data_IF_771623400703
#
_entry.id   IF_771623400703
#
_cell.length_a   1.000
_cell.length_b   1.000
_cell.length_c   1.000
_cell.angle_alpha   90.00
_cell.angle_beta   90.00
_cell.angle_gamma   90.00
#
_symmetry.space_group_name_H-M   'P 1'
#
loop_
_entity.id
_entity.type
_entity.pdbx_description
1 polymer ?
#
# COMPACT_ATOMS: atom_id res chain seq x y z
N UNK A 1 -11.52 16.33 -15.47
CA UNK A 1 -12.34 15.59 -14.03
C UNK A 1 -13.75 15.44 -14.79
N UNK A 2 -14.16 14.39 -14.49
CA UNK A 2 -15.37 14.21 -14.64
C UNK A 2 -16.52 14.62 -13.37
N UNK A 3 -16.91 15.73 -13.37
CA UNK A 3 -16.91 16.56 -12.35
C UNK A 3 -18.58 15.50 -12.17
N UNK A 4 -19.12 14.85 -13.42
CA UNK A 4 -20.70 14.03 -12.96
C UNK A 4 -20.27 12.97 -11.97
N UNK A 5 -19.54 12.41 -12.48
CA UNK A 5 -19.00 11.19 -11.45
C UNK A 5 -18.21 11.34 -9.75
N UNK A 6 -18.05 12.43 -10.02
CA UNK A 6 -17.59 13.20 -8.62
C UNK A 6 -18.46 13.85 -7.58
N UNK A 7 -19.67 14.43 -8.71
CA UNK A 7 -20.58 14.95 -7.88
C UNK A 7 -21.50 13.84 -7.62
N UNK A 8 -21.82 12.61 -7.94
CA UNK A 8 -23.17 11.48 -7.79
C UNK A 8 -22.96 11.24 -5.89
N UNK A 9 -21.67 10.95 -5.88
CA UNK A 9 -21.82 10.39 -4.35
C UNK A 9 -21.96 11.67 -3.35
N UNK A 10 -21.62 12.80 -4.25
CA UNK A 10 -21.85 13.96 -2.79
C UNK A 10 -23.58 14.56 -2.81
N UNK A 11 -24.04 13.91 -3.54
CA UNK A 11 -25.49 14.57 -3.88
C UNK A 11 -26.01 13.65 -2.50
N UNK A 12 -26.18 12.38 -1.58
CA UNK A 12 -26.27 11.85 -0.86
C UNK A 12 -25.96 12.23 0.89
N UNK A 13 -25.23 13.30 0.69
CA UNK A 13 -25.12 14.32 2.03
C UNK A 13 -25.20 15.47 2.10
N UNK A 14 -25.96 16.22 2.65
CA UNK A 14 -26.37 17.80 3.24
C UNK A 14 -25.42 18.26 4.24
N UNK A 15 -24.71 18.90 4.03
CA UNK A 15 -23.49 19.44 5.02
C UNK A 15 -24.02 20.75 5.38
N UNK A 16 -24.13 21.25 6.51
CA UNK A 16 -24.38 22.44 7.53
C UNK A 16 -23.44 23.18 8.19
N UNK A 17 -22.73 24.42 7.88
CA UNK A 17 -21.91 24.91 8.37
C UNK A 17 -21.89 24.93 9.71
N UNK A 18 -23.45 24.85 10.12
CA UNK A 18 -23.53 25.30 11.44
C UNK A 18 -23.20 23.70 12.74
N UNK A 19 -23.54 23.07 12.20
CA UNK A 19 -23.28 21.70 12.82
C UNK A 19 -22.31 20.57 12.39
N UNK A 20 -21.37 20.98 12.53
CA UNK A 20 -19.63 19.72 12.70
C UNK A 20 -20.47 18.64 12.70
N UNK A 21 -20.96 18.35 14.86
CA UNK A 21 -21.20 16.73 14.51
C UNK A 21 -22.12 15.85 14.02
N UNK A 22 -23.46 17.04 13.37
CA UNK A 22 -24.31 16.17 12.21
C UNK A 22 -23.51 15.78 11.00
N UNK A 23 -22.65 16.64 10.32
CA UNK A 23 -21.90 16.36 9.47
C UNK A 23 -20.84 14.93 9.55
N UNK A 24 -20.25 15.09 10.70
CA UNK A 24 -19.38 14.15 10.96
C UNK A 24 -20.53 12.55 11.16
N UNK A 25 -21.31 12.41 11.56
CA UNK A 25 -21.86 10.90 12.09
C UNK A 25 -22.73 10.75 10.49
N UNK A 26 -23.41 12.25 9.96
CA UNK A 26 -23.72 11.66 8.24
C UNK A 26 -23.00 10.80 7.20
N UNK A 27 -21.69 11.57 7.58
CA UNK A 27 -20.66 11.07 6.47
C UNK A 27 -20.12 9.97 7.17
N UNK A 28 -20.42 9.28 8.20
CA UNK A 28 -20.03 8.00 8.42
C UNK A 28 -21.22 7.10 8.42
N UNK A 29 -22.53 8.01 8.68
CA UNK A 29 -22.98 6.51 7.90
C UNK A 29 -23.34 6.51 6.85
N UNK A 30 -22.67 7.08 5.45
CA UNK A 30 -22.94 7.05 4.57
C UNK A 30 -21.90 6.14 4.00
N UNK A 31 -20.51 6.42 4.55
CA UNK A 31 -19.33 5.51 4.25
C UNK A 31 -19.75 3.88 4.58
N UNK A 32 -20.35 3.73 5.69
CA UNK A 32 -20.93 2.26 6.55
C UNK A 32 -21.35 1.77 5.33
N UNK A 33 -22.59 2.59 4.71
CA UNK A 33 -23.95 2.27 4.17
C UNK A 33 -23.30 1.85 2.39
N UNK A 34 -22.28 2.49 1.85
CA UNK A 34 -22.04 2.84 0.78
C UNK A 34 -20.61 1.35 0.58
N UNK A 35 -19.91 0.74 1.91
CA UNK A 35 -19.80 -0.50 1.87
C UNK A 35 -20.55 -1.81 1.38
N UNK A 36 -21.42 -1.89 1.44
CA UNK A 36 -22.42 -2.94 1.55
C UNK A 36 -22.88 -2.90 -0.02
N UNK A 37 -23.16 -1.32 -0.73
CA UNK A 37 -23.52 -1.57 -2.20
C UNK A 37 -22.58 -2.39 -2.57
N UNK A 38 -21.53 -2.38 -2.17
CA UNK A 38 -20.44 -3.48 -3.00
C UNK A 38 -20.83 -5.00 -2.89
N UNK A 39 -21.35 -5.61 -2.12
CA UNK A 39 -21.77 -7.01 -1.89
C UNK A 39 -22.52 -7.08 -3.07
N UNK A 40 -22.49 -8.43 -3.58
CA UNK A 40 -22.58 -8.86 -4.79
C UNK A 40 -22.27 -7.71 -6.28
N UNK A 41 -21.39 -7.01 -5.97
CA UNK A 41 -20.88 -6.60 -7.30
C UNK A 41 -19.73 -7.13 -7.68
N UNK A 42 -19.27 -6.96 -8.92
CA UNK A 42 -17.77 -7.39 -9.24
C UNK A 42 -16.73 -6.09 -8.64
N UNK A 43 -15.63 -6.73 -8.21
CA UNK A 43 -14.27 -5.57 -8.19
C UNK A 43 -14.27 -4.66 -8.75
N UNK A 44 -14.14 -3.65 -8.74
CA UNK A 44 -13.78 -2.57 -9.99
C UNK A 44 -12.47 -2.41 -9.87
N UNK A 45 -11.36 -2.71 -10.93
CA UNK A 45 -9.98 -2.27 -11.11
C UNK A 45 -9.55 -1.16 -11.14
N UNK A 46 -10.58 -0.06 -11.50
CA UNK A 46 -9.99 1.14 -11.63
C UNK A 46 -10.15 2.34 -10.28
N UNK A 47 -11.14 1.34 -9.38
CA UNK A 47 -11.46 2.58 -8.18
C UNK A 47 -9.86 2.18 -7.25
N UNK A 48 -10.10 3.41 -6.69
CA UNK A 48 -8.65 3.46 -5.97
C UNK A 48 -9.13 4.07 -4.09
N UNK A 49 -8.36 3.37 -3.50
CA UNK A 49 -8.88 3.21 -1.82
C UNK A 49 -8.13 5.05 -1.34
N UNK A 50 -7.14 5.48 -1.69
CA UNK A 50 -6.73 6.41 -1.28
C UNK A 50 -6.81 7.78 -2.22
N UNK A 51 -6.63 8.71 -1.70
CA UNK A 51 -6.84 10.31 -1.95
C UNK A 51 -5.59 10.23 -3.04
N UNK A 52 -5.69 11.16 -3.99
CA UNK A 52 -4.64 11.64 -4.79
C UNK A 52 -3.68 12.25 -3.95
N UNK A 53 -3.92 12.80 -2.74
CA UNK A 53 -3.38 14.32 -2.08
C UNK A 53 -2.64 13.68 -1.24
N UNK A 54 -2.74 11.90 -0.87
CA UNK A 54 -1.64 11.21 0.01
C UNK A 54 -0.51 11.10 -0.17
N UNK A 55 0.35 11.39 0.61
CA UNK A 55 1.39 11.21 0.16
C UNK A 55 2.02 9.85 0.74
N UNK A 56 2.07 8.73 0.16
CA UNK A 56 2.34 7.33 0.46
C UNK A 56 2.28 6.66 -1.00
N UNK A 57 2.55 5.39 -0.75
CA UNK A 57 2.83 4.09 -1.84
C UNK A 57 1.79 3.08 -1.55
N UNK A 58 1.43 2.06 -2.27
CA UNK A 58 0.42 1.32 -1.59
C UNK A 58 0.47 -0.15 -3.14
N UNK A 59 1.41 -1.10 -2.46
CA UNK A 59 0.33 -2.67 -2.93
C UNK A 59 -0.96 -2.73 -2.81
N UNK A 60 -1.33 -3.96 -3.26
CA UNK A 60 -2.76 -4.41 -2.90
C UNK A 60 -2.68 -5.59 -4.12
N UNK A 61 -3.06 -6.61 -2.88
CA UNK A 61 -2.37 -8.15 -3.63
C UNK A 61 -3.81 -8.75 -4.18
N UNK A 62 -4.92 -8.35 -3.62
CA UNK A 62 -6.29 -8.50 -4.41
C UNK A 62 -6.40 -8.03 -5.58
N UNK A 63 -6.10 -6.91 -5.73
CA UNK A 63 -6.22 -6.22 -7.39
C UNK A 63 -4.74 -6.34 -8.25
N UNK A 64 -4.01 -6.78 -7.27
CA UNK A 64 -2.57 -6.84 -8.08
C UNK A 64 -2.00 -5.78 -8.82
N UNK A 65 -2.17 -4.39 -7.57
CA UNK A 65 -1.78 -3.23 -8.17
C UNK A 65 -1.07 -2.66 -7.46
N UNK A 66 0.08 -1.85 -7.79
CA UNK A 66 0.54 -0.79 -7.38
C UNK A 66 0.37 0.92 -7.59
N UNK A 67 0.25 1.48 -6.21
CA UNK A 67 -0.59 2.97 -6.32
C UNK A 67 0.41 3.90 -5.89
N UNK A 68 0.80 4.95 -7.09
CA UNK A 68 1.55 6.20 -6.68
C UNK A 68 0.49 7.42 -6.25
N UNK A 69 -0.24 7.76 -5.40
CA UNK A 69 -0.72 9.21 -5.81
C UNK A 69 0.07 10.53 -5.73
N UNK A 70 -0.44 11.07 -6.65
CA UNK A 70 0.11 12.42 -6.99
C UNK A 70 0.53 13.33 -6.09
N UNK A 71 0.20 13.37 -4.64
CA UNK A 71 0.93 13.51 -3.19
C UNK A 71 2.22 12.74 -2.95
N UNK A 72 2.51 11.65 -3.37
CA UNK A 72 4.10 10.86 -3.15
C UNK A 72 5.07 11.65 -4.52
N UNK A 73 4.35 12.18 -5.38
CA UNK A 73 5.40 12.79 -6.82
C UNK A 73 5.69 13.50 -6.34
N UNK A 74 6.50 14.10 -5.47
CA UNK A 74 6.90 15.45 -5.16
C UNK A 74 8.27 15.29 -4.50
N UNK A 75 8.99 16.26 -4.24
CA UNK A 75 10.22 16.41 -3.15
C UNK A 75 9.82 15.86 -1.92
N UNK A 76 11.25 15.10 -1.17
CA UNK A 76 12.30 14.44 -1.60
C UNK A 76 11.95 13.12 -2.79
N UNK A 77 10.99 12.75 -2.77
CA UNK A 77 10.62 11.36 -3.62
C UNK A 77 10.85 11.57 -4.67
N UNK A 78 10.56 12.64 -5.59
CA UNK A 78 10.38 12.56 -6.75
C UNK A 78 10.80 14.28 -7.48
N UNK A 79 11.97 14.14 -8.08
CA UNK A 79 12.13 16.22 -8.10
C UNK A 79 12.23 16.77 -9.65
N UNK A 80 11.59 15.69 -10.67
CA UNK A 80 11.70 16.16 -11.58
C UNK A 80 12.59 15.64 -12.71
N UNK A 81 12.65 15.58 -13.97
CA UNK A 81 13.38 15.26 -15.23
C UNK A 81 14.75 16.10 -15.48
N UNK A 82 14.74 17.24 -14.59
CA UNK A 82 16.03 18.44 -14.57
C UNK A 82 16.95 17.83 -13.72
N UNK A 83 16.71 16.67 -12.82
CA UNK A 83 17.73 16.51 -11.80
C UNK A 83 18.23 15.08 -11.98
N UNK A 84 19.69 14.72 -11.75
CA UNK A 84 20.23 13.26 -11.97
C UNK A 84 19.37 12.55 -11.48
N UNK A 85 19.07 11.14 -12.21
CA UNK A 85 18.53 10.37 -11.85
C UNK A 85 18.83 9.82 -11.10
N UNK A 86 20.23 9.65 -10.62
CA UNK A 86 20.22 8.73 -9.07
C UNK A 86 19.29 9.06 -7.83
N UNK A 87 19.12 10.43 -7.88
CA UNK A 87 18.48 11.16 -6.84
C UNK A 87 16.98 10.28 -7.24
N UNK A 88 16.24 10.50 -8.40
CA UNK A 88 15.02 9.76 -8.69
C UNK A 88 15.00 7.67 -8.49
N UNK A 89 15.65 7.20 -9.05
CA UNK A 89 15.85 5.89 -8.41
C UNK A 89 16.46 5.70 -6.93
N UNK A 90 17.20 6.20 -6.59
CA UNK A 90 17.48 6.19 -5.02
C UNK A 90 16.24 6.67 -3.86
N UNK A 91 15.06 7.23 -4.65
CA UNK A 91 14.18 7.66 -3.80
C UNK A 91 12.90 7.04 -4.14
N UNK A 92 11.83 8.07 -5.47
CA UNK A 92 10.80 7.31 -5.88
C UNK A 92 11.30 5.73 -6.47
N UNK A 93 12.34 5.87 -7.20
CA UNK A 93 13.12 4.58 -7.54
C UNK A 93 12.63 3.40 -6.80
N UNK A 94 13.21 3.29 -5.75
CA UNK A 94 13.44 2.61 -4.21
C UNK A 94 12.11 2.55 -3.77
N UNK A 95 11.22 3.28 -4.10
CA UNK A 95 9.64 3.29 -3.39
C UNK A 95 8.97 2.10 -4.50
N UNK A 96 9.24 2.67 -5.60
CA UNK A 96 8.85 1.47 -7.01
C UNK A 96 8.86 0.06 -6.69
N UNK A 97 10.29 0.07 -6.47
CA UNK A 97 11.14 -1.56 -6.16
C UNK A 97 10.01 -2.00 -4.92
N UNK A 98 10.15 -1.11 -3.97
CA UNK A 98 9.01 -1.66 -2.58
C UNK A 98 7.87 -2.17 -2.79
N UNK A 99 7.24 -1.25 -3.65
CA UNK A 99 6.04 -1.92 -3.73
C UNK A 99 5.55 -3.08 -4.55
N UNK A 100 6.94 -2.56 -5.48
CA UNK A 100 6.86 -4.24 -6.51
C UNK A 100 7.10 -5.63 -6.12
N UNK A 101 7.80 -5.07 -4.46
CA UNK A 101 8.61 -6.29 -3.62
C UNK A 101 6.98 -6.85 -2.86
N UNK A 102 5.92 -6.16 -2.72
CA UNK A 102 5.31 -6.75 -1.83
C UNK A 102 4.10 -7.46 -2.58
N UNK A 103 4.26 -7.67 -3.86
CA UNK A 103 3.53 -8.56 -4.81
C UNK A 103 4.34 -10.19 -4.90
N UNK A 104 5.32 -10.09 -3.61
CA UNK A 104 6.26 -11.35 -3.48
C UNK A 104 6.86 -11.32 -2.19
N UNK A 105 6.16 -10.54 -1.18
CA UNK A 105 6.63 -11.01 0.00
C UNK A 105 6.10 -11.67 1.23
N UNK A 106 5.93 -12.19 1.90
CA UNK A 106 5.66 -13.20 2.87
C UNK A 106 4.25 -13.20 3.02
N UNK A 107 3.63 -12.78 2.64
CA UNK A 107 1.58 -12.43 2.40
C UNK A 107 1.55 -12.27 0.38
N UNK A 108 1.93 -11.16 0.12
CA UNK A 108 1.61 -11.32 -1.65
C UNK A 108 1.97 -12.55 -2.23
N UNK A 109 2.93 -13.08 -1.87
CA UNK A 109 3.34 -14.21 -2.49
C UNK A 109 2.40 -15.46 -2.94
N UNK A 110 1.78 -15.26 -1.59
CA UNK A 110 -0.04 -16.46 -1.98
C UNK A 110 -1.06 -15.90 -2.69
N UNK A 111 -0.81 -14.90 -3.36
CA UNK A 111 -1.78 -14.54 -4.07
C UNK A 111 -1.41 -14.23 -5.70
N UNK A 112 -2.03 -15.15 -6.66
CA UNK A 112 -2.01 -15.24 -7.89
C UNK A 112 -1.91 -13.58 -8.63
N UNK A 113 -1.58 -13.92 -10.23
CA UNK A 113 -1.25 -12.76 -11.27
C UNK A 113 -2.94 -12.27 -11.06
N UNK A 114 -3.62 -12.64 -11.15
CA UNK A 114 -5.35 -12.05 -10.90
C UNK A 114 -5.88 -11.40 -9.78
N UNK A 115 -4.95 -11.80 -8.34
CA UNK A 115 -5.38 -11.23 -7.23
C UNK A 115 -6.43 -12.28 -5.92
N UNK A 116 -6.43 -13.78 -6.86
CA UNK A 116 -6.78 -14.80 -5.94
C UNK A 116 -5.75 -15.36 -5.31
N UNK A 117 -6.00 -15.27 -3.79
CA UNK A 117 -5.33 -16.01 -2.72
C UNK A 117 -5.39 -17.59 -3.36
N UNK A 118 -4.33 -18.19 -3.87
CA UNK A 118 -4.15 -19.47 -4.32
C UNK A 118 -3.01 -19.66 -4.24
N UNK A 119 -2.36 -20.70 -3.76
CA UNK A 119 -1.02 -20.86 -3.65
C UNK A 119 -0.11 -21.93 -4.64
N UNK A 120 0.56 -20.62 -5.85
CA UNK A 120 0.66 -21.26 -7.13
C UNK A 120 2.91 -21.45 -7.03
N UNK A 121 3.28 -21.29 -5.59
CA UNK A 121 4.57 -22.03 -5.89
C UNK A 121 4.37 -23.45 -5.47
N UNK A 122 5.76 -24.20 -5.88
CA UNK A 122 5.69 -25.41 -4.96
C UNK A 122 6.20 -25.52 -3.65
N UNK A 123 5.88 -26.25 -2.93
CA UNK A 123 6.29 -27.02 -1.81
C UNK A 123 7.79 -26.62 -1.21
N UNK A 124 8.59 -27.10 -2.14
CA UNK A 124 10.29 -26.83 -2.07
C UNK A 124 10.50 -25.46 -1.92
N UNK A 125 9.23 -24.64 -3.20
CA UNK A 125 9.83 -23.18 -3.16
C UNK A 125 9.14 -22.03 -2.13
N UNK A 126 8.26 -22.80 -1.67
CA UNK A 126 7.55 -21.80 -0.26
C UNK A 126 8.87 -22.23 1.19
N UNK A 127 9.25 -23.45 1.25
CA UNK A 127 10.06 -23.86 2.35
C UNK A 127 11.42 -23.11 1.86
N UNK A 128 12.18 -23.18 0.93
CA UNK A 128 13.65 -22.02 1.10
C UNK A 128 13.06 -20.61 1.00
N UNK A 129 12.24 -20.37 0.76
CA UNK A 129 11.63 -19.05 0.92
C UNK A 129 11.53 -18.47 2.53
N UNK A 130 10.78 -19.32 2.71
CA UNK A 130 10.42 -19.27 4.52
C UNK A 130 12.00 -19.19 5.11
N UNK A 131 13.05 -20.56 4.61
CA UNK A 131 14.52 -20.73 5.43
C UNK A 131 15.04 -19.10 5.16
N UNK A 132 15.31 -18.53 3.91
CA UNK A 132 15.69 -17.43 3.48
C UNK A 132 15.66 -16.04 4.45
N UNK A 133 14.35 -15.81 4.51
CA UNK A 133 13.79 -14.62 5.57
C UNK A 133 13.63 -14.80 6.57
N UNK A 134 13.85 -15.85 7.45
CA UNK A 134 14.12 -16.28 8.82
C UNK A 134 16.04 -15.48 8.96
N UNK A 135 16.72 -14.96 8.02
CA UNK A 135 17.68 -14.40 7.91
C UNK A 135 17.28 -12.80 8.57
N UNK A 136 16.79 -11.86 7.75
CA UNK A 136 15.86 -10.97 7.81
C UNK A 136 15.23 -10.64 9.30
N UNK A 137 14.33 -11.92 9.91
CA UNK A 137 13.83 -11.81 11.14
C UNK A 137 14.87 -11.67 12.53
N UNK A 138 15.99 -12.49 12.10
CA UNK A 138 17.03 -12.64 12.71
C UNK A 138 17.45 -10.96 13.30
N UNK A 139 18.05 -10.74 12.03
CA UNK A 139 18.92 -9.26 12.15
C UNK A 139 17.44 -8.20 12.38
N UNK A 140 16.72 -7.89 11.95
CA UNK A 140 15.41 -7.14 12.65
C UNK A 140 14.98 -7.15 13.93
N UNK A 141 15.43 -8.56 14.39
CA UNK A 141 15.05 -9.06 15.74
C UNK A 141 16.20 -8.36 16.90
N UNK A 142 17.83 -7.96 16.13
CA UNK A 142 18.38 -8.17 16.93
C UNK A 142 18.53 -6.50 16.97
N UNK A 143 17.36 -5.38 16.27
CA UNK A 143 17.87 -4.06 16.53
C UNK A 143 16.77 -3.56 17.69
N UNK A 144 17.46 -2.93 18.66
CA UNK A 144 17.36 -2.30 19.74
C UNK A 144 16.58 -0.89 19.70
N UNK A 145 15.49 -0.55 19.97
CA UNK A 145 15.23 0.86 19.69
C UNK A 145 14.61 1.55 21.09
N UNK A 146 15.75 2.02 21.13
CA UNK A 146 15.94 2.91 22.50
C UNK A 146 14.91 3.65 22.97
N UNK A 147 14.34 4.81 22.41
CA UNK A 147 13.14 5.49 22.29
C UNK A 147 11.69 4.15 23.02
N UNK A 148 11.89 3.15 22.64
CA UNK A 148 10.39 2.11 23.26
C UNK A 148 10.77 1.40 24.07
N UNK A 149 12.61 1.16 24.41
CA UNK A 149 12.87 0.23 24.88
C UNK A 149 12.75 -1.13 25.06
N UNK A 150 12.67 -1.33 23.26
CA UNK A 150 12.30 -2.67 22.81
C UNK A 150 12.99 -2.86 21.66
N UNK A 151 13.38 -4.60 21.65
CA UNK A 151 13.70 -4.78 20.62
C UNK A 151 12.65 -4.81 18.69
N UNK A 152 12.95 -4.65 17.61
CA UNK A 152 11.77 -4.36 16.55
C UNK A 152 11.32 -6.33 16.83
N UNK A 153 10.08 -6.19 16.42
CA UNK A 153 10.03 -7.26 16.18
C UNK A 153 9.63 -7.67 14.72
N UNK A 154 11.20 -8.55 14.37
CA UNK A 154 11.42 -8.84 13.04
C UNK A 154 10.29 -9.91 12.38
N UNK A 155 9.77 -10.72 13.16
CA UNK A 155 8.58 -11.12 12.37
C UNK A 155 7.46 -10.78 12.21
N UNK A 156 6.85 -9.28 13.06
CA UNK A 156 5.83 -8.14 12.34
C UNK A 156 6.36 -7.69 11.26
N UNK A 157 7.58 -7.32 11.38
CA UNK A 157 7.90 -6.08 10.07
C UNK A 157 8.83 -6.85 8.99
N UNK A 158 8.55 -8.14 8.81
CA UNK A 158 9.20 -8.96 7.58
C UNK A 158 8.53 -8.65 6.49
N UNK A 159 7.63 -7.85 5.95
CA UNK A 159 7.16 -7.67 4.75
C UNK A 159 7.79 -6.67 4.38
N UNK A 160 7.36 -5.51 5.20
CA UNK A 160 8.19 -4.23 5.02
C UNK A 160 9.55 -4.40 4.68
N UNK A 161 10.40 -4.98 5.78
CA UNK A 161 11.64 -5.61 5.27
C UNK A 161 12.29 -6.16 4.35
N UNK A 162 11.55 -7.41 4.13
CA UNK A 162 11.77 -7.84 2.39
C UNK A 162 11.77 -6.36 1.22
N UNK A 163 10.20 -6.35 1.23
CA UNK A 163 9.92 -4.76 0.46
C UNK A 163 11.33 -3.70 0.52
N UNK A 164 11.40 -3.47 1.39
CA UNK A 164 12.95 -2.32 1.47
C UNK A 164 14.07 -2.60 0.77
N UNK A 165 14.11 -4.11 1.39
CA UNK A 165 15.65 -4.31 0.75
C UNK A 165 15.72 -4.90 -0.80
N UNK A 166 14.32 -5.35 -1.43
CA UNK A 166 14.28 -5.45 -2.73
C UNK A 166 14.10 -4.17 -3.29
N UNK A 167 12.97 -3.56 -2.41
CA UNK A 167 13.23 -2.20 -3.59
C UNK A 167 14.44 -1.67 -3.83
N UNK A 168 15.25 -1.36 -2.84
CA UNK A 168 16.54 -0.77 -2.92
C UNK A 168 17.26 -1.33 -3.89
N UNK A 169 17.39 -2.60 -4.09
CA UNK A 169 18.73 -3.44 -4.62
C UNK A 169 17.89 -3.25 -6.35
N UNK A 170 16.39 -3.53 -6.94
CA UNK A 170 16.19 -3.50 -8.04
C UNK A 170 15.45 -1.85 -8.60
N UNK A 171 16.16 -0.94 -7.95
CA UNK A 171 16.42 0.57 -8.16
C UNK A 171 17.80 1.04 -8.51
#
# INVERSE_FOLDING_TARGET
MNDTHVNEDLKAIKFSEADYFGNVLQTRKYLAQSDFFWLRKAVPKTEWFTNPTTVNAFYSASTNQIRFPAGELQKPFFWGTEYPRSLSYGAIGVIVGHEFTHGFDNNGRKYDKNGNLDPWWSTESEEKFKEKTKCMINQYSNYYWKKAGLNVKGKRTLGENIADNGGLREA
#
